data_IF_742209960740
#
_entry.id   IF_742209960740
#
_cell.length_a   1.000
_cell.length_b   1.000
_cell.length_c   1.000
_cell.angle_alpha   90.00
_cell.angle_beta   90.00
_cell.angle_gamma   90.00
#
_symmetry.space_group_name_H-M   'P 1'
#
loop_
_entity.id
_entity.type
_entity.pdbx_description
1 polymer ?
#
# COMPACT_ATOMS: atom_id res chain seq x y z
N UNK A 1 14.84 -2.30 20.49
CA UNK A 1 13.75 -3.06 21.30
C UNK A 1 13.49 -2.61 22.58
N UNK A 2 12.15 -2.87 22.66
CA UNK A 2 11.81 -2.25 24.60
C UNK A 2 11.12 -3.42 25.05
N UNK A 3 11.46 -4.28 26.15
CA UNK A 3 10.49 -4.90 27.09
C UNK A 3 9.53 -4.32 27.66
N UNK A 4 8.36 -4.74 27.69
CA UNK A 4 7.39 -4.69 28.51
C UNK A 4 6.74 -6.04 29.21
N UNK A 5 6.37 -6.03 30.81
CA UNK A 5 5.61 -6.53 31.11
C UNK A 5 4.02 -6.43 31.47
N UNK A 6 3.17 -7.35 30.75
CA UNK A 6 1.92 -7.47 30.47
C UNK A 6 1.10 -8.67 31.01
N UNK A 7 -0.27 -8.83 31.70
CA UNK A 7 -0.55 -10.27 31.75
C UNK A 7 0.47 -11.13 32.45
N UNK A 8 1.40 -11.08 33.27
CA UNK A 8 2.56 -11.78 33.15
C UNK A 8 3.17 -12.37 32.26
N UNK A 9 3.58 -11.63 31.34
CA UNK A 9 3.72 -12.21 29.91
C UNK A 9 4.90 -11.09 29.50
N UNK A 10 6.29 -10.91 29.35
CA UNK A 10 7.47 -9.92 28.94
C UNK A 10 7.05 -10.23 27.43
N UNK A 11 6.80 -8.99 26.41
CA UNK A 11 6.55 -8.93 24.99
C UNK A 11 8.03 -7.65 24.90
N UNK A 12 8.67 -8.58 23.60
CA UNK A 12 9.90 -7.54 22.73
C UNK A 12 9.24 -6.53 21.70
N UNK A 13 8.83 -5.02 21.86
CA UNK A 13 8.75 -4.59 21.18
C UNK A 13 9.41 -3.21 20.50
N UNK A 14 9.14 -3.47 18.98
CA UNK A 14 10.03 -1.70 19.03
C UNK A 14 9.37 -0.85 19.57
N UNK A 15 10.44 0.08 19.50
CA UNK A 15 10.33 1.76 20.43
C UNK A 15 9.12 2.75 20.03
N UNK A 16 8.85 3.47 20.46
CA UNK A 16 7.91 4.61 19.98
C UNK A 16 6.66 4.33 19.48
N UNK A 17 5.97 2.98 19.60
CA UNK A 17 4.91 2.43 19.44
C UNK A 17 3.55 3.39 19.87
N UNK A 18 2.85 3.86 18.95
CA UNK A 18 1.63 4.70 19.48
C UNK A 18 0.62 3.77 19.99
N UNK A 19 -0.92 3.94 21.14
CA UNK A 19 -1.64 3.15 21.43
C UNK A 19 -1.89 2.00 20.93
N UNK A 20 -2.53 2.55 19.69
CA UNK A 20 -3.13 1.20 18.78
C UNK A 20 -2.20 0.66 18.20
N UNK A 21 -1.18 0.77 17.77
CA UNK A 21 0.08 -0.08 17.31
C UNK A 21 0.46 -0.73 18.50
N UNK A 22 0.72 -0.67 19.97
CA UNK A 22 1.44 -1.49 20.96
C UNK A 22 0.05 -2.95 20.94
N UNK A 23 -1.47 -2.25 21.02
CA UNK A 23 -2.25 -2.73 20.95
C UNK A 23 -2.01 -4.12 20.00
N UNK A 24 -1.86 -3.71 18.89
CA UNK A 24 -2.00 -4.93 17.92
C UNK A 24 -0.76 -4.94 17.65
N UNK A 25 0.13 -5.11 18.15
CA UNK A 25 1.59 -5.47 18.16
C UNK A 25 1.29 -6.71 19.58
N UNK A 26 0.91 -6.83 20.47
CA UNK A 26 0.32 -7.43 21.37
C UNK A 26 -0.31 -8.58 21.02
N UNK A 27 -1.71 -8.33 20.20
CA UNK A 27 -2.58 -9.15 19.91
C UNK A 27 -2.16 -10.23 19.02
N UNK A 28 -1.14 -9.71 18.03
CA UNK A 28 -0.77 -10.78 16.89
C UNK A 28 0.77 -11.30 17.51
N UNK A 29 1.24 -10.76 18.19
CA UNK A 29 2.39 -11.69 19.24
C UNK A 29 1.86 -12.73 20.14
N UNK A 30 0.63 -12.68 20.82
CA UNK A 30 0.07 -13.40 21.58
C UNK A 30 -0.45 -14.55 20.54
N UNK A 31 -1.37 -13.88 19.15
CA UNK A 31 -1.79 -15.06 17.99
C UNK A 31 -0.77 -16.19 17.61
N UNK A 32 0.78 -15.26 17.70
CA UNK A 32 1.97 -16.11 16.94
C UNK A 32 1.88 -17.34 18.24
N UNK A 33 2.12 -16.56 20.10
CA UNK A 33 2.58 -17.87 20.64
C UNK A 33 1.32 -18.88 20.69
N UNK A 34 0.41 -18.73 20.45
CA UNK A 34 -0.55 -19.30 20.54
C UNK A 34 -0.79 -20.66 19.47
N UNK A 35 -0.36 -19.89 17.80
CA UNK A 35 -0.74 -21.01 16.72
C UNK A 35 0.54 -21.36 16.12
N UNK A 36 1.89 -20.64 16.63
CA UNK A 36 2.89 -21.05 15.56
C UNK A 36 3.95 -21.46 16.74
N UNK A 37 4.69 -20.32 17.37
CA UNK A 37 5.94 -20.46 18.39
C UNK A 37 5.86 -19.54 18.97
N UNK A 38 6.74 -20.00 20.46
CA UNK A 38 6.94 -18.42 21.21
C UNK A 38 8.70 -17.84 21.09
N UNK A 39 9.35 -18.32 20.23
CA UNK A 39 10.34 -18.39 19.58
C UNK A 39 10.35 -16.64 18.92
N UNK A 40 11.47 -15.97 19.93
CA UNK A 40 11.66 -14.78 18.92
C UNK A 40 12.19 -14.66 17.67
N UNK A 41 11.90 -13.88 15.96
CA UNK A 41 12.57 -13.86 15.28
C UNK A 41 13.74 -12.38 15.38
N UNK A 42 14.10 -12.36 14.15
CA UNK A 42 15.57 -11.30 13.96
C UNK A 42 15.20 -10.54 12.95
N UNK A 43 15.31 -9.42 13.12
CA UNK A 43 15.29 -7.95 11.83
C UNK A 43 16.87 -8.00 11.72
N UNK A 44 17.00 -7.47 10.75
CA UNK A 44 18.43 -7.12 9.89
C UNK A 44 19.25 -6.97 10.54
N UNK A 45 19.36 -6.25 11.67
CA UNK A 45 20.08 -5.93 12.59
C UNK A 45 20.78 -6.91 13.80
N UNK A 46 19.71 -8.10 13.30
CA UNK A 46 19.85 -9.70 15.10
C UNK A 46 19.49 -8.95 16.16
N UNK A 47 18.54 -7.63 15.86
CA UNK A 47 17.80 -7.92 17.33
C UNK A 47 16.65 -8.66 16.79
N UNK A 48 16.34 -9.18 18.30
CA UNK A 48 15.04 -10.45 18.36
C UNK A 48 14.01 -9.11 18.72
N UNK A 49 12.62 -9.83 18.16
CA UNK A 49 11.18 -9.10 18.93
C UNK A 49 10.38 -10.61 18.31
N UNK A 50 9.21 -10.67 19.09
CA UNK A 50 8.45 -11.43 19.37
C UNK A 50 7.38 -11.51 18.61
N UNK A 51 7.37 -10.15 17.58
CA UNK A 51 6.49 -10.17 16.47
C UNK A 51 6.94 -10.45 15.00
N UNK A 52 8.39 -10.98 15.01
CA UNK A 52 8.96 -11.76 13.72
C UNK A 52 9.15 -13.07 14.05
N UNK A 53 8.61 -13.88 12.63
CA UNK A 53 8.60 -15.31 12.66
C UNK A 53 10.11 -15.93 13.07
N UNK A 54 10.41 -16.86 13.53
CA UNK A 54 11.86 -17.66 13.64
C UNK A 54 11.60 -18.40 12.00
N UNK A 55 13.08 -17.99 12.20
CA UNK A 55 13.45 -19.04 10.72
C UNK A 55 13.09 -20.06 10.36
N UNK A 56 13.12 -21.09 11.23
CA UNK A 56 12.65 -22.51 10.76
C UNK A 56 10.88 -22.49 10.66
N UNK A 57 9.69 -21.58 10.99
CA UNK A 57 8.27 -21.91 10.13
C UNK A 57 8.63 -20.57 8.84
N UNK A 58 9.70 -20.19 8.46
CA UNK A 58 8.85 -18.90 7.45
C UNK A 58 8.42 -19.43 6.35
N UNK A 59 8.85 -20.97 5.82
CA UNK A 59 8.72 -21.13 4.61
C UNK A 59 7.45 -21.97 4.75
N UNK A 60 6.20 -22.27 6.02
CA UNK A 60 5.06 -22.45 6.10
C UNK A 60 4.14 -21.32 6.00
N UNK A 61 4.66 -20.31 6.19
CA UNK A 61 3.31 -18.95 5.91
C UNK A 61 2.55 -19.13 6.91
N UNK A 62 3.04 -19.28 8.72
CA UNK A 62 1.64 -19.01 8.81
C UNK A 62 0.90 -18.15 9.53
N UNK A 63 1.61 -16.77 9.21
CA UNK A 63 0.98 -15.30 8.88
C UNK A 63 -0.21 -15.33 7.52
N UNK A 64 0.32 -16.20 6.81
CA UNK A 64 -1.38 -16.12 5.72
C UNK A 64 -2.19 -16.92 5.87
N UNK A 65 -2.91 -16.35 5.48
CA UNK A 65 -4.79 -17.41 5.50
C UNK A 65 -4.81 -18.76 4.75
N UNK A 66 -4.44 -19.60 5.30
CA UNK A 66 -4.33 -21.09 5.21
C UNK A 66 -4.43 -21.69 3.51
N UNK A 67 -5.83 -21.18 3.14
CA UNK A 67 -5.97 -21.78 1.85
C UNK A 67 -5.73 -20.73 0.87
N UNK A 68 -5.20 -20.03 0.76
CA UNK A 68 -3.80 -18.78 -0.24
C UNK A 68 -3.05 -19.40 -0.38
N UNK A 69 -2.30 -20.01 0.54
CA UNK A 69 -0.73 -20.14 1.01
C UNK A 69 0.34 -20.91 0.28
N UNK A 70 -0.51 -21.97 -1.17
CA UNK A 70 -0.31 -22.80 -2.06
C UNK A 70 -0.21 -21.91 -3.34
N UNK A 71 -1.27 -20.92 -3.57
CA UNK A 71 -1.05 -20.08 -4.89
C UNK A 71 -0.76 -19.04 -4.52
N UNK A 72 -0.07 -18.42 -3.34
CA UNK A 72 0.60 -17.87 -3.02
C UNK A 72 2.58 -17.98 -3.78
N UNK A 73 2.43 -19.25 -2.69
CA UNK A 73 3.97 -19.66 -3.17
C UNK A 73 4.33 -20.04 -4.50
N UNK A 74 3.14 -20.16 -5.58
CA UNK A 74 3.34 -20.27 -7.21
C UNK A 74 3.16 -18.68 -7.76
N UNK A 75 3.05 -17.42 -6.98
CA UNK A 75 2.83 -16.06 -7.60
C UNK A 75 4.41 -15.51 -7.49
N UNK A 76 4.97 -14.65 -8.40
CA UNK A 76 6.21 -14.22 -8.25
C UNK A 76 5.71 -12.69 -8.00
N UNK A 77 6.55 -12.37 -7.28
CA UNK A 77 6.73 -10.97 -6.32
C UNK A 77 7.57 -10.95 -5.53
N UNK A 78 7.85 -9.44 -5.18
CA UNK A 78 9.40 -9.41 -4.32
C UNK A 78 8.25 -9.50 -3.03
N UNK A 79 9.17 -10.10 -1.65
CA UNK A 79 9.00 -9.68 -0.68
C UNK A 79 9.43 -8.73 0.15
N UNK A 80 8.85 -8.15 0.69
CA UNK A 80 9.47 -6.88 1.92
C UNK A 80 10.13 -7.45 2.93
N UNK A 81 11.16 -6.94 2.96
CA UNK A 81 12.23 -6.83 4.29
C UNK A 81 11.24 -7.72 5.69
N UNK A 82 10.30 -7.01 6.01
CA UNK A 82 9.19 -7.48 6.96
C UNK A 82 8.48 -7.76 6.76
N UNK A 83 7.98 -9.00 5.20
CA UNK A 83 7.45 -9.91 4.87
C UNK A 83 6.98 -10.96 6.54
N UNK A 84 7.89 -11.36 6.52
CA UNK A 84 7.55 -11.85 8.14
C UNK A 84 7.50 -11.96 9.43
N UNK A 85 7.39 -10.27 9.18
CA UNK A 85 6.33 -9.60 10.56
C UNK A 85 5.01 -9.99 10.38
N UNK A 86 4.33 -10.47 12.08
CA UNK A 86 3.37 -10.39 12.06
C UNK A 86 2.19 -9.32 11.95
N UNK A 87 3.05 -8.23 11.77
CA UNK A 87 2.32 -6.67 11.26
C UNK A 87 2.61 -6.12 10.14
N UNK A 88 3.31 -7.55 9.35
CA UNK A 88 2.97 -7.13 7.97
C UNK A 88 2.26 -6.27 6.89
N UNK A 89 2.48 -5.19 6.89
CA UNK A 89 1.39 -4.70 5.43
C UNK A 89 1.32 -5.43 4.19
N UNK A 90 2.18 -5.89 3.42
CA UNK A 90 2.28 -6.73 2.54
C UNK A 90 1.27 -7.84 3.10
N UNK A 91 1.85 -8.46 4.11
CA UNK A 91 0.63 -10.03 4.42
C UNK A 91 -0.75 -9.81 4.52
N UNK A 92 -0.84 -8.76 4.88
CA UNK A 92 -2.38 -7.92 5.49
C UNK A 92 -2.66 -7.76 4.27
N UNK A 93 -2.66 -7.33 3.34
CA UNK A 93 -2.64 -7.02 2.06
C UNK A 93 -3.30 -8.02 0.99
N UNK A 94 -2.19 -8.89 1.17
CA UNK A 94 -2.17 -10.55 0.66
C UNK A 94 -3.43 -11.50 1.40
N UNK A 95 -3.54 -11.22 2.75
CA UNK A 95 -4.50 -12.05 3.19
C UNK A 95 -6.38 -10.99 3.17
N UNK A 96 -6.29 -9.92 2.72
CA UNK A 96 -7.02 -8.93 2.51
C UNK A 96 -7.60 -9.09 0.76
N UNK A 97 -7.33 -9.73 0.34
CA UNK A 97 -7.57 -9.72 -1.22
C UNK A 97 -7.45 -10.99 -1.88
N UNK A 98 -6.41 -11.19 -1.46
CA UNK A 98 -6.07 -12.87 -2.22
C UNK A 98 -7.63 -14.24 -2.23
N UNK A 99 -8.03 -14.05 -1.26
CA UNK A 99 -8.99 -14.78 -0.78
C UNK A 99 -10.33 -14.39 -1.13
N UNK A 100 -10.44 -13.23 -1.73
CA UNK A 100 -11.33 -12.82 -2.54
C UNK A 100 -11.28 -12.79 -4.08
N UNK A 101 -9.76 -12.56 -4.30
CA UNK A 101 -9.72 -12.73 -5.70
C UNK A 101 -9.67 -14.13 -6.63
N UNK A 102 -9.15 -14.94 -5.72
CA UNK A 102 -9.44 -16.40 -5.97
C UNK A 102 -10.09 -17.10 -5.66
N UNK A 103 -11.79 -16.45 -5.45
CA UNK A 103 -12.63 -17.22 -5.19
C UNK A 103 -13.68 -17.50 -6.83
N UNK A 104 -14.17 -18.17 -6.96
CA UNK A 104 -15.07 -18.53 -8.18
C UNK A 104 -16.51 -17.50 -8.11
N UNK A 105 -16.74 -16.95 -7.41
CA UNK A 105 -17.36 -15.43 -7.12
C UNK A 105 -16.78 -14.21 -6.65
N UNK A 106 -15.85 -14.14 -7.27
CA UNK A 106 -15.12 -12.99 -7.09
C UNK A 106 -16.04 -11.74 -7.63
N UNK A 107 -16.11 -12.33 -9.00
CA UNK A 107 -17.22 -10.74 -9.62
C UNK A 107 -18.40 -10.17 -8.83
N UNK A 108 -18.80 -11.40 -8.19
CA UNK A 108 -20.19 -10.94 -7.09
C UNK A 108 -19.75 -10.16 -5.95
N UNK A 109 -18.48 -10.81 -5.39
CA UNK A 109 -17.98 -9.96 -4.34
C UNK A 109 -17.46 -8.68 -4.48
N UNK A 110 -16.61 -8.66 -5.15
CA UNK A 110 -16.14 -7.17 -5.71
C UNK A 110 -17.35 -6.25 -6.37
N UNK A 111 -18.12 -6.46 -6.97
CA UNK A 111 -19.56 -5.49 -7.09
C UNK A 111 -19.91 -5.25 -5.73
N UNK A 112 -19.63 -5.53 -4.53
CA UNK A 112 -20.04 -5.31 -3.37
C UNK A 112 -18.79 -4.14 -3.27
N UNK A 113 -17.98 -4.53 -3.25
CA UNK A 113 -16.56 -3.48 -2.64
C UNK A 113 -16.16 -2.22 -3.59
N UNK A 114 -16.53 -2.29 -5.05
CA UNK A 114 -15.85 -1.45 -6.23
C UNK A 114 -16.88 -1.60 -7.10
N UNK A 115 -17.66 0.04 -6.90
CA UNK A 115 -18.87 0.40 -7.41
C UNK A 115 -19.14 0.41 -9.02
N UNK A 116 -18.65 0.59 -9.88
CA UNK A 116 -18.19 0.45 -11.19
C UNK A 116 -17.99 -0.70 -11.16
N UNK A 117 -17.44 -1.79 -10.35
CA UNK A 117 -16.77 -2.55 -11.23
C UNK A 117 -18.01 -3.89 -11.55
N UNK A 118 -17.62 -4.50 -13.00
CA UNK A 118 -18.29 -4.97 -13.55
C UNK A 118 -18.08 -6.31 -13.32
N UNK A 119 -16.31 -7.23 -13.93
CA UNK A 119 -15.84 -8.40 -14.01
C UNK A 119 -14.05 -8.43 -14.00
N UNK A 120 -13.66 -9.09 -13.27
CA UNK A 120 -12.23 -9.29 -13.05
C UNK A 120 -11.97 -9.93 -14.65
N UNK A 121 -10.63 -8.73 -14.97
CA UNK A 121 -10.18 -9.28 -16.54
C UNK A 121 -9.37 -10.08 -16.55
N UNK A 122 -9.07 -11.35 -15.87
CA UNK A 122 -8.22 -12.57 -15.65
C UNK A 122 -7.01 -12.82 -17.01
N UNK A 123 -7.79 -12.07 -18.09
CA UNK A 123 -6.89 -12.30 -19.07
C UNK A 123 -5.41 -11.41 -19.10
N UNK A 124 -5.25 -10.26 -18.18
CA UNK A 124 -4.40 -9.37 -17.47
C UNK A 124 -3.39 -9.70 -16.26
N UNK A 125 -2.34 -9.95 -16.50
CA UNK A 125 -0.84 -10.30 -15.48
C UNK A 125 -1.64 -12.05 -15.36
N UNK A 126 -1.29 -12.22 -13.67
CA UNK A 126 -1.14 -13.40 -13.65
C UNK A 126 -2.75 -14.36 -13.34
N UNK A 127 -3.62 -13.33 -12.79
CA UNK A 127 -5.15 -13.91 -12.42
C UNK A 127 -6.15 -12.76 -12.66
N UNK A 128 -5.87 -11.63 -13.44
CA UNK A 128 -6.45 -9.68 -13.35
C UNK A 128 -5.63 -9.32 -12.37
N UNK A 129 -4.56 -10.00 -11.72
CA UNK A 129 -4.25 -9.00 -10.89
C UNK A 129 -2.72 -8.97 -10.41
N UNK A 130 -1.82 -8.02 -9.53
CA UNK A 130 -0.72 -8.31 -9.90
C UNK A 130 -0.16 -7.83 -8.25
N UNK A 131 0.78 -8.54 -7.43
CA UNK A 131 0.95 -7.91 -6.24
C UNK A 131 2.09 -6.76 -6.65
N UNK A 132 2.41 -5.81 -5.57
CA UNK A 132 3.87 -4.85 -5.82
C UNK A 132 3.67 -4.54 -7.07
N UNK A 133 2.53 -4.00 -7.57
CA UNK A 133 2.91 -3.42 -9.17
C UNK A 133 3.83 -1.82 -9.10
N UNK A 134 4.49 -2.03 -10.47
CA UNK A 134 5.24 -0.72 -10.21
C UNK A 134 5.17 -0.21 -11.86
N UNK A 135 3.95 -0.55 -12.76
CA UNK A 135 3.84 -0.26 -14.37
C UNK A 135 5.10 -0.90 -14.84
N UNK A 136 5.85 -1.82 -14.80
CA UNK A 136 6.73 -2.28 -15.53
C UNK A 136 6.72 -1.63 -17.22
N UNK A 137 7.84 -0.53 -17.41
CA UNK A 137 7.68 -0.77 -18.93
C UNK A 137 9.13 -1.33 -20.13
N UNK A 138 9.20 -1.10 -20.75
CA UNK A 138 10.29 -1.39 -21.42
C UNK A 138 12.25 -1.06 -21.07
N UNK A 139 11.73 0.00 -20.11
CA UNK A 139 12.54 0.17 -19.35
C UNK A 139 12.82 -0.75 -17.99
N UNK A 140 13.87 -0.96 -16.92
CA UNK A 140 13.70 -1.49 -15.35
C UNK A 140 13.50 -0.43 -15.04
N UNK A 141 12.58 1.36 -15.17
CA UNK A 141 12.92 2.04 -14.61
C UNK A 141 11.47 1.68 -14.23
N UNK A 142 10.53 1.74 -14.88
CA UNK A 142 8.89 1.93 -14.93
C UNK A 142 8.47 3.10 -15.85
N UNK A 143 6.84 3.44 -15.51
CA UNK A 143 6.74 4.59 -16.30
C UNK A 143 7.17 5.70 -15.53
N UNK A 144 7.40 5.95 -14.11
CA UNK A 144 7.75 7.00 -13.54
C UNK A 144 9.69 7.53 -13.35
N UNK A 145 9.90 6.11 -14.26
CA UNK A 145 11.58 6.39 -14.16
C UNK A 145 12.26 6.60 -12.97
N UNK A 146 11.58 5.92 -11.75
CA UNK A 146 11.74 5.83 -10.36
C UNK A 146 11.92 5.03 -9.72
N UNK A 147 12.20 3.70 -11.04
CA UNK A 147 12.93 2.26 -10.35
C UNK A 147 14.05 2.22 -10.09
N UNK A 148 14.22 1.14 -9.54
CA UNK A 148 15.79 0.78 -9.39
C UNK A 148 16.05 -0.80 -8.51
N UNK A 149 17.39 -1.04 -8.50
CA UNK A 149 17.34 -2.35 -7.89
C UNK A 149 17.03 -2.46 -6.31
N UNK A 150 16.64 -1.50 -5.53
CA UNK A 150 16.62 -1.10 -4.41
C UNK A 150 15.39 0.11 -3.83
N UNK A 151 14.90 0.56 -4.71
CA UNK A 151 13.69 1.30 -4.80
C UNK A 151 13.18 1.33 -5.48
N UNK A 152 11.63 2.09 -5.68
CA UNK A 152 10.39 2.38 -6.70
C UNK A 152 9.64 2.58 -6.23
N UNK A 153 8.55 3.32 -7.05
CA UNK A 153 7.00 3.13 -6.96
C UNK A 153 6.23 1.99 -7.07
N UNK A 154 5.48 1.27 -5.93
CA UNK A 154 5.35 0.07 -6.00
C UNK A 154 3.23 0.46 -5.42
N UNK A 155 2.97 -0.34 -5.68
CA UNK A 155 1.22 -0.11 -5.40
C UNK A 155 1.48 -1.78 -4.98
N UNK A 156 0.63 -2.06 -3.49
CA UNK A 156 0.98 -3.50 -2.80
C UNK A 156 -0.06 -4.50 -3.73
N UNK A 157 -1.04 -3.70 -3.94
CA UNK A 157 -2.23 -4.72 -5.46
C UNK A 157 -2.54 -3.60 -6.57
N UNK A 158 -2.54 -4.01 -7.85
CA UNK A 158 -2.85 -3.59 -8.81
C UNK A 158 -4.03 -4.67 -9.21
N UNK A 159 -5.51 -4.34 -9.78
CA UNK A 159 -6.54 -5.30 -10.00
C UNK A 159 -7.24 -4.84 -10.98
N UNK A 160 -6.70 -5.58 -12.17
CA UNK A 160 -7.36 -5.49 -13.77
C UNK A 160 -8.88 -5.50 -13.91
N UNK A 161 -9.59 -5.03 -14.20
CA UNK A 161 -11.51 -5.14 -14.17
C UNK A 161 -11.77 -4.80 -15.09
N UNK A 162 -12.88 -5.25 -15.93
CA UNK A 162 -14.23 -3.96 -16.94
C UNK A 162 -14.74 -3.45 -15.52
N UNK A 163 -15.62 -2.46 -16.13
CA UNK A 163 -16.38 -1.25 -15.57
C UNK A 163 -17.72 -1.77 -15.96
N UNK A 164 -18.76 -0.75 -15.53
CA UNK A 164 -19.92 -1.06 -15.90
C UNK A 164 -20.45 -0.84 -17.16
N UNK A 165 -19.13 0.19 -17.88
CA UNK A 165 -19.55 0.06 -19.57
C UNK A 165 -18.57 -0.40 -20.00
N UNK A 166 -18.15 -1.68 -20.04
CA UNK A 166 -17.31 -2.74 -20.76
C UNK A 166 -15.76 -1.98 -20.86
N UNK A 167 -15.15 -0.85 -20.13
CA UNK A 167 -13.68 -0.63 -20.47
C UNK A 167 -13.17 -0.67 -19.31
N UNK A 168 -12.18 -1.27 -19.51
CA UNK A 168 -10.79 -2.40 -19.26
C UNK A 168 -10.27 -1.03 -18.34
N UNK A 169 -10.28 -1.07 -17.20
CA UNK A 169 -9.98 -0.66 -15.99
C UNK A 169 -8.57 -0.59 -15.37
N UNK A 170 -7.95 -0.39 -14.17
CA UNK A 170 -6.82 -0.46 -13.38
C UNK A 170 -7.26 0.00 -11.97
N UNK A 171 -7.23 -0.91 -10.54
CA UNK A 171 -7.29 -0.13 -9.67
C UNK A 171 -6.25 -0.67 -9.18
N UNK A 172 -5.18 0.84 -8.34
CA UNK A 172 -4.04 0.42 -7.62
C UNK A 172 -4.25 1.05 -6.40
N UNK A 173 -4.25 -0.50 -5.48
CA UNK A 173 -4.28 -0.34 -4.68
C UNK A 173 -2.71 -0.15 -3.17
N UNK A 174 -2.70 0.82 -1.95
CA UNK A 174 -1.95 0.96 -0.94
C UNK A 174 -2.63 0.72 0.09
N UNK A 175 -2.07 -0.62 0.75
CA UNK A 175 -2.53 -1.13 1.97
C UNK A 175 -1.48 -0.54 3.37
N UNK A 176 -1.86 -0.30 4.15
CA UNK A 176 -1.37 0.10 5.49
C UNK A 176 -2.19 -0.30 6.89
N UNK A 177 -1.54 -0.89 7.05
CA UNK A 177 -1.85 -2.09 8.56
C UNK A 177 -1.50 -1.22 9.71
N UNK A 178 -0.94 -0.95 10.23
CA UNK A 178 0.31 -0.23 11.91
C UNK A 178 1.12 1.14 10.88
N UNK A 179 1.63 1.77 9.42
CA UNK A 179 2.42 2.18 9.53
C UNK A 179 1.30 3.83 10.34
N UNK A 180 2.65 4.45 10.54
CA UNK A 180 2.09 6.05 11.10
C UNK A 180 2.00 6.84 10.25
N UNK A 181 2.75 6.69 9.20
CA UNK A 181 3.30 8.11 7.84
C UNK A 181 3.01 6.87 6.80
N UNK A 182 2.83 7.68 5.57
CA UNK A 182 3.42 7.14 4.18
C UNK A 182 4.61 7.85 4.40
N UNK A 183 5.29 7.21 2.75
CA UNK A 183 6.53 7.12 2.39
C UNK A 183 6.80 8.43 2.16
N UNK A 184 7.34 9.65 3.33
CA UNK A 184 8.33 10.88 2.97
C UNK A 184 9.14 10.98 1.79
N UNK A 185 9.38 11.92 1.03
CA UNK A 185 9.95 12.91 -0.06
C UNK A 185 11.76 12.30 0.44
N UNK A 186 12.27 10.95 -0.35
CA UNK A 186 13.49 10.67 -0.16
C UNK A 186 14.70 11.63 -0.43
N UNK A 187 13.97 12.55 -1.56
CA UNK A 187 14.74 13.45 -2.20
C UNK A 187 15.21 14.77 -1.22
N UNK A 188 13.73 15.20 -0.28
CA UNK A 188 14.18 16.22 0.82
C UNK A 188 14.95 16.18 1.39
N UNK A 189 15.31 14.54 2.15
CA UNK A 189 15.82 13.96 3.02
C UNK A 189 17.62 13.61 2.61
N UNK A 190 17.73 13.51 1.03
CA UNK A 190 19.07 12.88 0.49
C UNK A 190 19.86 13.90 0.62
N UNK A 191 21.30 13.41 1.20
CA UNK A 191 22.72 14.21 1.29
C UNK A 191 23.41 14.31 0.52
N UNK A 192 22.66 13.81 -0.80
CA UNK A 192 23.12 14.14 -2.05
C UNK A 192 22.21 15.74 -3.02
N UNK A 193 21.50 16.11 -2.16
CA UNK A 193 20.80 17.09 -2.93
C UNK A 193 21.77 18.50 -2.25
N UNK A 194 21.82 18.98 -3.63
CA UNK A 194 22.25 20.69 -2.85
C UNK A 194 21.14 21.39 -2.72
N UNK A 195 21.46 22.18 -1.28
CA UNK A 195 20.47 23.02 -0.88
C UNK A 195 20.17 24.69 -0.91
N UNK A 196 21.34 24.93 -2.26
CA UNK A 196 21.04 25.71 -3.15
C UNK A 196 20.74 25.87 -3.95
N UNK A 197 20.22 24.63 -4.60
CA UNK A 197 19.93 24.67 -6.12
C UNK A 197 18.19 23.47 -6.06
N UNK A 198 17.95 22.92 -4.88
CA UNK A 198 16.69 22.62 -4.98
C UNK A 198 15.91 22.87 -3.50
N UNK A 199 14.50 23.68 -4.21
CA UNK A 199 13.92 24.29 -2.96
C UNK A 199 13.02 23.64 -2.97
N UNK A 200 12.31 23.13 -1.69
CA UNK A 200 11.12 22.71 -1.48
C UNK A 200 10.54 23.41 -0.28
N UNK A 201 11.02 24.83 -0.42
CA UNK A 201 9.86 26.11 0.21
C UNK A 201 9.35 26.44 -1.74
N UNK A 202 9.91 26.56 -2.48
CA UNK A 202 9.03 26.84 -3.23
C UNK A 202 7.81 26.05 -3.80
N UNK A 203 6.50 26.86 -3.97
CA UNK A 203 5.16 26.15 -4.19
C UNK A 203 4.88 25.57 -5.67
N UNK A 204 4.03 24.88 -5.27
CA UNK A 204 3.58 23.63 -6.91
C UNK A 204 3.50 24.84 -7.90
N UNK A 205 3.34 25.97 -8.32
CA UNK A 205 3.89 26.20 -9.27
C UNK A 205 4.88 27.07 -9.99
N UNK A 206 5.71 27.11 -8.54
CA UNK A 206 7.22 27.30 -9.17
C UNK A 206 7.99 26.48 -9.48
N UNK A 207 7.98 25.16 -9.05
CA UNK A 207 8.33 23.66 -9.32
C UNK A 207 7.82 23.30 -10.89
N UNK A 208 6.57 23.29 -11.04
CA UNK A 208 6.06 23.42 -12.38
C UNK A 208 6.90 23.85 -13.57
N UNK A 209 7.31 25.54 -13.30
CA UNK A 209 7.59 26.15 -14.51
C UNK A 209 9.08 26.25 -14.29
N UNK A 210 9.76 25.67 -13.26
CA UNK A 210 10.99 25.39 -13.35
C UNK A 210 11.25 24.00 -12.21
N UNK A 211 11.18 22.94 -13.09
CA UNK A 211 11.58 21.18 -12.55
C UNK A 211 12.70 20.91 -12.14
N UNK A 212 14.03 21.76 -12.35
CA UNK A 212 14.99 21.22 -11.95
C UNK A 212 15.54 21.98 -10.27
N UNK A 213 14.34 22.45 -9.78
CA UNK A 213 14.29 23.34 -8.27
C UNK A 213 14.23 21.92 -7.83
N UNK A 214 13.42 20.28 -8.09
CA UNK A 214 12.93 19.44 -7.36
C UNK A 214 14.32 18.37 -7.56
N UNK A 215 15.27 18.14 -6.61
CA UNK A 215 16.37 17.19 -6.81
C UNK A 215 15.64 15.78 -7.50
N UNK A 216 14.44 15.48 -6.97
CA UNK A 216 13.53 14.15 -8.06
C UNK A 216 14.03 14.66 -9.28
N UNK A 217 13.73 15.74 -9.88
CA UNK A 217 13.90 15.84 -11.59
C UNK A 217 15.27 16.16 -11.71
N UNK A 218 15.68 17.05 -11.44
CA UNK A 218 17.25 17.45 -11.41
C UNK A 218 18.12 16.68 -11.59
N UNK A 219 18.36 15.92 -10.47
CA UNK A 219 19.64 14.43 -10.33
C UNK A 219 18.77 13.41 -10.85
N UNK A 220 17.70 13.14 -9.98
CA UNK A 220 17.50 11.41 -10.46
C UNK A 220 16.75 11.07 -11.44
N UNK A 221 16.23 12.51 -12.46
CA UNK A 221 15.36 12.35 -13.60
C UNK A 221 14.22 11.56 -13.73
N UNK A 222 13.63 11.49 -12.58
CA UNK A 222 12.11 10.93 -12.05
C UNK A 222 10.97 12.06 -13.04
N UNK A 223 10.00 10.89 -13.81
CA UNK A 223 9.15 11.87 -14.13
C UNK A 223 8.21 12.71 -13.96
N UNK A 224 8.08 12.76 -12.15
CA UNK A 224 7.13 13.31 -11.44
C UNK A 224 6.51 14.52 -11.46
N UNK A 225 7.19 15.48 -11.72
CA UNK A 225 6.82 17.13 -11.96
C UNK A 225 6.49 16.93 -13.26
N UNK A 226 6.84 16.40 -14.19
CA UNK A 226 6.09 16.39 -15.95
C UNK A 226 4.80 15.57 -16.22
N UNK A 227 4.46 14.58 -15.21
CA UNK A 227 2.98 13.90 -14.92
C UNK A 227 2.30 14.93 -14.07
N UNK A 228 3.15 15.62 -13.16
CA UNK A 228 2.06 16.63 -12.42
C UNK A 228 1.65 17.88 -13.39
N UNK A 229 2.56 18.40 -14.13
CA UNK A 229 2.00 19.28 -15.11
C UNK A 229 1.12 18.78 -16.06
N UNK A 230 1.36 17.73 -16.40
CA UNK A 230 0.16 17.56 -17.92
C UNK A 230 -0.72 17.36 -16.88
N UNK A 231 -1.48 16.81 -15.71
CA UNK A 231 -2.27 16.57 -15.15
C UNK A 231 -2.63 17.57 -14.37
N UNK A 232 -2.18 18.66 -14.32
CA UNK A 232 -2.54 20.01 -13.45
C UNK A 232 -3.97 19.79 -12.79
N UNK A 233 -4.40 19.81 -13.69
CA UNK A 233 -6.17 20.15 -13.14
C UNK A 233 -6.58 19.18 -12.43
N UNK A 234 -5.42 18.05 -11.72
CA UNK A 234 -5.85 17.31 -11.14
C UNK A 234 -5.71 17.33 -9.68
N UNK A 235 -4.98 18.57 -9.10
CA UNK A 235 -4.27 19.00 -8.07
C UNK A 235 -5.03 20.88 -8.11
N UNK A 236 -6.75 20.67 -8.20
CA UNK A 236 -7.28 21.79 -7.63
C UNK A 236 -6.93 22.83 -6.73
N UNK A 237 -6.48 22.43 -5.52
CA UNK A 237 -5.87 23.13 -4.11
C UNK A 237 -4.41 23.30 -4.28
N UNK A 238 -3.26 23.19 -5.33
CA UNK A 238 -2.75 23.15 -5.15
C UNK A 238 -1.85 24.73 -4.94
N UNK A 239 -2.75 25.68 -4.78
CA UNK A 239 -2.44 27.58 -4.35
C UNK A 239 -2.61 27.59 -2.99
N UNK A 240 -2.98 26.27 -2.40
CA UNK A 240 -3.35 26.75 -0.78
C UNK A 240 -1.78 26.38 -0.04
N UNK A 241 -0.57 25.74 -1.11
CA UNK A 241 0.24 25.30 -0.50
C UNK A 241 1.28 26.15 -0.35
N UNK A 242 2.09 26.69 0.56
CA UNK A 242 3.47 27.73 0.32
C UNK A 242 4.78 27.40 0.03
N UNK A 243 5.01 25.96 -0.24
CA UNK A 243 5.91 25.60 -0.52
C UNK A 243 5.56 23.63 -1.44
N UNK A 244 6.27 23.01 -1.47
CA UNK A 244 6.19 21.34 -1.78
C UNK A 244 5.42 20.44 -1.25
N UNK A 245 4.22 20.26 -1.66
CA UNK A 245 3.13 19.76 -1.03
C UNK A 245 4.05 17.94 -0.60
N UNK A 246 4.45 17.54 -1.31
CA UNK A 246 5.18 16.16 -1.67
C UNK A 246 6.22 16.31 -0.82
N UNK A 247 6.87 16.98 0.22
CA UNK A 247 8.03 17.10 0.89
C UNK A 247 8.28 15.86 1.87
N UNK A 248 6.84 15.56 2.92
CA UNK A 248 6.29 14.73 3.58
C UNK A 248 5.70 13.76 3.36
N UNK A 249 4.63 12.98 3.90
CA UNK A 249 3.76 12.13 3.75
C UNK A 249 3.25 11.74 2.29
N UNK A 250 2.57 12.73 2.07
CA UNK A 250 1.84 12.96 0.25
C UNK A 250 2.80 12.51 -1.03
N UNK A 251 3.98 12.56 -0.73
CA UNK A 251 4.64 12.24 -1.22
C UNK A 251 4.38 10.57 -1.89
N UNK A 252 4.50 9.71 -1.15
CA UNK A 252 3.54 8.55 -1.44
C UNK A 252 2.51 8.31 -2.14
N UNK A 253 1.63 9.02 -2.05
CA UNK A 253 0.08 9.11 -2.43
C UNK A 253 0.24 9.91 -3.80
N UNK A 254 0.63 10.78 -3.67
CA UNK A 254 1.30 11.30 -5.02
C UNK A 254 1.91 10.82 -6.31
N UNK A 255 3.15 9.83 -5.48
CA UNK A 255 3.29 8.99 -7.25
C UNK A 255 2.85 7.94 -7.28
N UNK A 256 2.14 6.81 -6.44
CA UNK A 256 1.00 6.07 -6.56
C UNK A 256 -0.19 6.72 -7.70
N UNK A 257 -0.18 7.75 -7.35
CA UNK A 257 -1.56 8.87 -8.07
C UNK A 257 -0.88 9.03 -9.57
N UNK A 258 -0.03 9.27 -9.90
CA UNK A 258 1.00 9.90 -10.95
C UNK A 258 1.12 8.24 -11.47
N UNK A 259 1.21 7.25 -11.13
CA UNK A 259 1.72 6.23 -11.91
C UNK A 259 0.65 5.55 -12.42
N UNK A 260 -0.70 5.81 -11.59
CA UNK A 260 -2.07 5.68 -12.33
C UNK A 260 -2.59 6.58 -14.23
N UNK A 261 -1.72 7.89 -14.02
CA UNK A 261 -1.98 8.80 -14.88
C UNK A 261 -1.16 8.16 -15.89
N UNK A 262 -0.08 7.95 -15.94
CA UNK A 262 0.76 7.41 -16.94
C UNK A 262 0.36 6.03 -17.29
N UNK A 263 0.12 5.35 -17.05
CA UNK A 263 -0.73 4.02 -16.99
C UNK A 263 -2.14 4.36 -18.01
N UNK A 264 -2.91 5.70 -17.99
CA UNK A 264 -3.90 5.33 -18.33
C UNK A 264 -3.35 6.40 -20.08
N UNK A 265 -2.06 7.29 -19.94
CA UNK A 265 -1.69 8.17 -20.84
C UNK A 265 -0.63 6.82 -21.72
N UNK A 266 -0.33 5.65 -20.92
CA UNK A 266 -0.37 4.90 -22.02
C UNK A 266 -0.57 3.42 -22.91
N UNK A 267 -1.85 4.06 -22.51
CA UNK A 267 -3.57 3.69 -23.50
C UNK A 267 -3.87 2.21 -23.54
N UNK A 268 -3.05 1.28 -22.30
CA UNK A 268 -3.36 -0.09 -22.03
C UNK A 268 -5.01 0.14 -20.96
N UNK A 269 -5.11 1.02 -20.57
CA UNK A 269 -6.30 1.27 -19.50
C UNK A 269 -7.08 2.45 -19.64
N UNK A 270 -8.63 2.26 -20.06
CA UNK A 270 -9.13 3.15 -19.70
C UNK A 270 -8.97 4.24 -19.09
N UNK A 271 -9.39 4.00 -17.95
CA UNK A 271 -9.50 4.28 -16.09
C UNK A 271 -8.61 3.90 -15.24
N UNK A 272 -7.60 4.24 -14.64
CA UNK A 272 -6.75 4.08 -13.38
C UNK A 272 -7.28 4.65 -12.32
N UNK A 273 -8.02 3.72 -11.25
CA UNK A 273 -8.33 4.30 -9.95
C UNK A 273 -6.74 4.39 -8.77
N UNK A 274 -6.66 4.88 -8.00
CA UNK A 274 -5.91 4.48 -7.03
C UNK A 274 -6.87 4.87 -5.31
N UNK A 275 -6.28 4.18 -4.47
CA UNK A 275 -6.98 4.18 -2.92
C UNK A 275 -6.01 3.45 -2.28
N UNK A 276 -6.31 4.00 -1.21
CA UNK A 276 -5.44 3.41 0.37
C UNK A 276 -6.64 2.40 0.82
N UNK A 277 -6.45 1.92 1.25
CA UNK A 277 -6.81 0.48 2.51
C UNK A 277 -5.96 0.41 3.56
N UNK A 278 -6.85 1.07 4.86
CA UNK A 278 -6.29 1.09 5.65
C UNK A 278 -6.99 0.44 6.52
N UNK A 279 -6.41 -0.08 7.83
CA UNK A 279 -6.48 -0.81 9.32
C UNK A 279 -7.82 0.19 9.61
N UNK A 280 -9.15 0.03 10.27
CA UNK A 280 -10.01 1.35 10.77
C UNK A 280 -9.42 2.02 12.25
N UNK A 281 -8.55 1.54 12.91
CA UNK A 281 -8.12 2.03 14.11
C UNK A 281 -6.45 2.89 13.96
N UNK A 282 -6.33 2.30 12.79
CA UNK A 282 -4.69 3.67 12.11
C UNK A 282 -4.97 4.44 11.76
N UNK A 283 -5.72 5.47 12.56
CA UNK A 283 -5.85 7.10 12.53
C UNK A 283 -4.92 8.14 12.25
N UNK A 284 -3.55 7.47 12.23
CA UNK A 284 -2.02 8.22 12.26
C UNK A 284 -2.14 8.87 10.66
N UNK A 285 -2.71 8.22 10.06
CA UNK A 285 -3.01 8.44 8.23
C UNK A 285 -3.83 9.79 7.83
N UNK A 286 -4.79 10.01 9.10
CA UNK A 286 -5.98 10.61 8.33
C UNK A 286 -5.88 11.90 7.89
N UNK A 287 -4.71 12.60 9.16
CA UNK A 287 -4.34 14.22 8.26
C UNK A 287 -3.98 14.18 7.26
N UNK A 288 -3.04 13.16 6.89
CA UNK A 288 -2.20 13.28 5.72
C UNK A 288 -2.85 12.99 4.55
N UNK A 289 -4.18 11.99 4.66
CA UNK A 289 -4.93 11.40 4.06
C UNK A 289 -6.32 12.51 3.66
N UNK A 290 -6.52 13.74 4.53
CA UNK A 290 -7.55 14.62 4.26
C UNK A 290 -6.63 15.94 3.63
N UNK A 291 -5.30 15.99 4.45
CA UNK A 291 -4.56 16.89 3.60
C UNK A 291 -4.33 16.74 1.83
N UNK A 292 -4.56 15.31 1.48
CA UNK A 292 -4.26 14.81 0.23
C UNK A 292 -5.87 15.19 -0.39
N UNK A 293 -6.84 14.56 0.26
CA UNK A 293 -8.33 14.86 -0.47
C UNK A 293 -8.48 16.07 -0.60
N UNK A 294 -7.85 17.28 0.13
CA UNK A 294 -7.87 18.22 -0.31
C UNK A 294 -7.15 19.04 -1.28
N UNK A 295 -6.09 18.67 -1.19
CA UNK A 295 -5.13 18.80 -2.84
C UNK A 295 -5.64 18.61 -3.78
N UNK A 296 -6.23 17.33 -4.11
CA UNK A 296 -7.06 17.28 -5.49
C UNK A 296 -8.33 17.80 -5.69
N UNK A 297 -9.27 18.57 -4.34
CA UNK A 297 -10.13 18.81 -4.70
C UNK A 297 -11.60 17.38 -4.61
N UNK A 298 -10.71 16.80 -3.88
CA UNK A 298 -12.12 15.33 -3.45
C UNK A 298 -11.96 14.21 -5.03
N UNK A 299 -11.06 14.22 -5.38
CA UNK A 299 -11.58 13.32 -7.02
C UNK A 299 -11.26 12.66 -6.77
N UNK A 300 -12.88 11.79 -7.62
CA UNK A 300 -12.31 10.00 -7.37
C UNK A 300 -12.26 9.14 -7.90
N UNK A 301 -11.10 9.63 -8.51
CA UNK A 301 -10.04 8.38 -8.82
C UNK A 301 -9.38 8.36 -7.92
N UNK A 302 -9.22 8.99 -6.95
CA UNK A 302 -8.53 8.44 -5.60
C UNK A 302 -9.79 8.18 -4.42
N UNK A 303 -9.39 7.26 -3.54
CA UNK A 303 -10.51 6.59 -3.03
C UNK A 303 -9.46 6.25 -1.50
N UNK A 304 -10.53 6.48 -0.35
CA UNK A 304 -10.20 5.79 0.96
C UNK A 304 -10.91 4.79 1.53
N UNK A 305 -10.45 3.27 2.06
CA UNK A 305 -11.21 2.76 2.39
C UNK A 305 -10.87 1.64 3.92
N UNK A 306 -11.47 1.67 4.47
CA UNK A 306 -11.41 0.42 5.75
C UNK A 306 -10.98 -1.05 5.50
N UNK A 307 -10.40 -1.63 6.05
CA UNK A 307 -10.26 -2.94 5.83
C UNK A 307 -11.03 -3.48 6.46
N UNK A 308 -11.93 -2.94 7.63
CA UNK A 308 -13.56 -3.52 7.70
C UNK A 308 -14.34 -2.83 6.77
N UNK A 309 -14.65 -2.10 6.22
CA UNK A 309 -15.32 -1.95 4.88
C UNK A 309 -15.17 -2.68 4.05
N UNK A 310 -14.21 -3.09 3.25
CA UNK A 310 -13.57 -4.82 2.40
C UNK A 310 -14.78 -5.52 2.83
N UNK A 311 -14.49 -6.05 4.10
CA UNK A 311 -14.45 -7.30 4.80
C UNK A 311 -16.30 -7.18 5.16
N UNK A 312 -17.02 -6.17 5.60
CA UNK A 312 -18.25 -5.96 5.77
C UNK A 312 -19.45 -6.12 4.35
N UNK A 313 -18.64 -5.30 3.40
CA UNK A 313 -19.38 -5.56 2.13
C UNK A 313 -18.97 -7.01 1.36
N UNK A 314 -17.97 -7.87 1.50
CA UNK A 314 -17.75 -8.53 1.26
C UNK A 314 -18.48 -10.11 1.82
N UNK A 315 -18.89 -9.81 3.29
CA UNK A 315 -19.41 -10.58 4.19
C UNK A 315 -20.97 -10.35 3.62
N UNK A 316 -21.45 -9.45 2.76
CA UNK A 316 -23.20 -10.13 2.45
C UNK A 316 -23.54 -10.77 1.43
N UNK A 317 -22.05 -11.45 0.53
CA UNK A 317 -22.55 -11.87 -0.25
C UNK A 317 -22.38 -13.39 0.46
N UNK A 318 -23.29 -14.16 0.30
CA UNK A 318 -23.59 -15.43 0.60
C UNK A 318 -22.55 -16.60 0.35
N UNK A 319 -21.68 -17.13 1.09
CA UNK A 319 -20.77 -17.64 0.17
C UNK A 319 -19.59 -18.04 1.62
N UNK A 320 -19.65 -19.57 2.01
CA UNK A 320 -18.96 -20.21 2.60
C UNK A 320 -17.56 -19.94 3.08
N UNK A 321 -16.70 -19.68 2.06
CA UNK A 321 -15.18 -19.18 1.81
C UNK A 321 -14.84 -18.12 2.45
N UNK A 322 -16.02 -17.11 1.91
CA UNK A 322 -15.88 -15.74 1.65
C UNK A 322 -16.41 -15.61 3.36
N UNK A 323 -17.49 -16.42 4.09
CA UNK A 323 -17.37 -15.76 5.64
C UNK A 323 -16.29 -16.29 6.44
N UNK A 324 -15.90 -17.56 6.21
CA UNK A 324 -14.90 -17.93 6.51
C UNK A 324 -13.65 -17.42 7.25
N UNK A 325 -12.97 -17.06 5.50
CA UNK A 325 -12.23 -15.47 5.50
C UNK A 325 -12.48 -14.63 6.24
N UNK A 326 -13.33 -13.73 6.41
CA UNK A 326 -13.40 -13.25 7.08
C UNK A 326 -13.54 -13.00 8.49
N UNK A 327 -14.37 -14.26 8.82
CA UNK A 327 -14.26 -14.16 10.44
C UNK A 327 -12.53 -14.39 10.35
N UNK A 328 -11.64 -15.52 10.24
CA UNK A 328 -9.98 -15.36 10.01
C UNK A 328 -9.68 -13.97 9.90
N UNK A 329 -9.79 -13.04 9.00
CA UNK A 329 -9.41 -12.14 9.23
C UNK A 329 -9.81 -11.03 10.27
N UNK A 330 -10.89 -10.59 10.55
CA UNK A 330 -11.08 -9.94 11.81
C UNK A 330 -10.14 -10.72 13.23
N UNK A 331 -10.20 -11.97 13.10
CA UNK A 331 -10.03 -12.58 14.58
C UNK A 331 -8.27 -12.23 14.91
N UNK A 332 -7.70 -12.58 13.44
CA UNK A 332 -6.07 -12.30 13.38
C UNK A 332 -5.86 -10.86 13.16
N UNK A 333 -6.35 -9.77 12.71
CA UNK A 333 -6.26 -8.61 12.85
C UNK A 333 -6.87 -7.77 13.89
N UNK A 334 -7.77 -8.06 14.50
CA UNK A 334 -8.32 -7.46 15.44
C UNK A 334 -9.27 -6.14 14.94
N UNK A 335 -10.01 -6.82 13.90
CA UNK A 335 -11.18 -6.04 13.09
C UNK A 335 -12.63 -6.49 13.67
#
# INVERSE_FOLDING_TARGET
MREILKNNRTYKLPGGLNPFQERLYMHLIDWKWDHVSMEPGYDSNHIQYDAILPENVRNELPHIYPPIRKALREMEFKYHKYFYHMVSSQAANINLFLPILLDDNVDGVMRLIKRDYKKLAQQFYQYGFCLEYWGKSDSNKGLLQDHTARSGTDSDIAIAYYNTDDELCLWLIEHKLAEKDFTNCGAFKSKARDPKKHDCTSTFSEICANKNICYYSDVRKNLYWELTDDFQEFFQNHHDYAGCPFKDGMNQLWRNQLMGFALEQAGEFKHVYFSVVKHPENTSLDAVIKEYEHLIGSNDKFSVLTTSEIIEKASRFENSSIQKWAEWYKTFYDI
#
